data_IF_058720673963
#
_entry.id   IF_058720673963
#
_cell.length_a   1.000
_cell.length_b   1.000
_cell.length_c   1.000
_cell.angle_alpha   90.00
_cell.angle_beta   90.00
_cell.angle_gamma   90.00
#
_symmetry.space_group_name_H-M   'P 1'
#
loop_
_entity.id
_entity.type
_entity.pdbx_description
1 polymer ?
#
# COMPACT_ATOMS: atom_id res chain seq x y z
N UNK A 1 33.67 5.72 -16.03
CA UNK A 1 32.58 7.28 -16.72
C UNK A 1 31.32 7.42 -15.59
N UNK A 2 31.18 8.79 -14.94
CA UNK A 2 30.31 9.11 -14.22
C UNK A 2 28.62 8.95 -14.62
N UNK A 3 27.91 8.11 -14.27
CA UNK A 3 26.66 8.92 -15.18
C UNK A 3 26.31 10.03 -14.45
N UNK A 4 25.42 10.59 -14.42
CA UNK A 4 24.58 11.76 -13.93
C UNK A 4 23.09 11.30 -13.96
N UNK A 5 22.12 11.33 -13.17
CA UNK A 5 20.63 10.61 -13.20
C UNK A 5 19.96 12.10 -13.33
N UNK A 6 18.85 10.99 -14.32
CA UNK A 6 17.62 12.66 -15.17
C UNK A 6 17.41 12.96 -13.49
N UNK A 7 16.77 12.54 -12.79
CA UNK A 7 16.62 13.42 -12.00
C UNK A 7 17.75 14.87 -11.20
N UNK A 8 18.87 14.23 -11.17
CA UNK A 8 20.25 15.26 -10.81
C UNK A 8 19.88 16.61 -12.04
N UNK A 9 19.59 16.51 -13.10
CA UNK A 9 19.27 17.15 -13.84
C UNK A 9 17.98 18.41 -14.17
N UNK A 10 17.13 17.83 -13.72
CA UNK A 10 16.06 18.09 -13.54
C UNK A 10 16.25 19.07 -12.39
N UNK A 11 16.38 18.78 -10.98
CA UNK A 11 17.13 19.19 -9.91
C UNK A 11 17.85 20.92 -10.12
N UNK A 12 18.66 20.50 -10.62
CA UNK A 12 19.81 21.57 -11.03
C UNK A 12 20.76 21.68 -12.03
N UNK A 13 19.46 21.85 -12.99
CA UNK A 13 19.35 22.36 -14.24
C UNK A 13 20.24 23.60 -14.59
N UNK A 14 20.29 24.59 -14.09
CA UNK A 14 21.26 25.60 -14.49
C UNK A 14 23.17 25.44 -14.22
N UNK A 15 22.92 24.08 -13.23
CA UNK A 15 24.68 23.77 -13.26
C UNK A 15 25.39 22.83 -14.06
N UNK A 16 25.02 22.24 -14.82
CA UNK A 16 25.27 21.35 -16.08
C UNK A 16 24.52 22.33 -17.65
N UNK A 17 23.51 23.32 -18.23
CA UNK A 17 23.57 23.97 -19.04
C UNK A 17 24.78 23.84 -19.43
N UNK A 18 25.27 23.78 -20.46
CA UNK A 18 26.57 23.97 -21.37
C UNK A 18 27.81 22.86 -21.21
N UNK A 19 27.47 22.27 -20.00
CA UNK A 19 28.49 21.07 -19.91
C UNK A 19 28.30 19.62 -19.89
N UNK A 20 29.14 19.37 -20.88
CA UNK A 20 29.14 17.66 -21.28
C UNK A 20 28.86 17.16 -19.96
N UNK A 21 27.73 16.11 -20.44
CA UNK A 21 27.08 15.24 -19.31
C UNK A 21 27.21 13.50 -19.80
N UNK A 22 27.11 12.70 -19.40
CA UNK A 22 26.83 11.69 -19.70
C UNK A 22 25.52 10.89 -18.65
N UNK A 23 24.91 9.94 -19.50
CA UNK A 23 23.52 10.03 -19.03
C UNK A 23 23.09 8.31 -19.26
N UNK A 24 23.13 7.35 -18.09
CA UNK A 24 22.51 6.20 -18.72
C UNK A 24 20.68 5.47 -18.70
N UNK A 25 20.08 5.37 -19.86
CA UNK A 25 18.89 4.78 -19.66
C UNK A 25 18.17 3.94 -21.06
N UNK A 26 16.76 4.19 -20.65
CA UNK A 26 15.99 2.84 -21.20
C UNK A 26 15.34 4.30 -22.53
N UNK A 27 15.44 3.95 -23.63
CA UNK A 27 14.62 4.06 -24.94
C UNK A 27 13.04 4.19 -24.56
N UNK A 28 11.90 5.49 -24.29
CA UNK A 28 10.61 5.11 -24.45
C UNK A 28 10.41 5.39 -25.92
N UNK A 29 11.17 6.39 -26.79
CA UNK A 29 10.66 6.49 -28.18
C UNK A 29 11.61 6.98 -28.55
N UNK A 30 12.19 6.80 -30.04
CA UNK A 30 12.45 7.03 -30.78
C UNK A 30 12.12 7.90 -32.04
N UNK A 31 12.87 8.66 -32.75
CA UNK A 31 12.33 9.32 -33.83
C UNK A 31 13.75 9.81 -34.92
N UNK A 32 13.85 8.87 -35.77
CA UNK A 32 14.92 9.41 -37.11
C UNK A 32 14.91 9.74 -37.97
N UNK A 33 15.17 10.77 -38.78
CA UNK A 33 14.99 11.39 -40.16
C UNK A 33 16.17 10.52 -40.71
N UNK A 34 16.67 11.88 -42.03
CA UNK A 34 17.74 11.49 -43.17
C UNK A 34 19.05 12.05 -41.78
N UNK A 35 19.32 12.85 -40.81
CA UNK A 35 20.21 14.09 -41.13
C UNK A 35 20.35 14.12 -39.31
N UNK A 36 18.82 13.83 -38.81
CA UNK A 36 19.10 13.79 -37.14
C UNK A 36 17.90 13.53 -36.61
N UNK A 37 18.26 12.73 -35.21
CA UNK A 37 16.87 11.80 -34.97
C UNK A 37 16.88 12.12 -33.72
N UNK A 38 15.47 11.65 -32.43
CA UNK A 38 15.55 12.22 -31.11
C UNK A 38 14.81 11.36 -30.57
N UNK A 39 16.09 10.72 -29.17
CA UNK A 39 15.38 9.77 -27.91
C UNK A 39 14.88 10.02 -27.19
N UNK A 40 13.92 9.82 -26.72
CA UNK A 40 13.17 10.38 -25.44
C UNK A 40 13.85 8.84 -24.54
N UNK A 41 14.47 9.51 -23.88
CA UNK A 41 15.48 8.62 -22.29
C UNK A 41 14.65 8.88 -20.86
N UNK A 42 14.76 7.52 -20.32
CA UNK A 42 14.38 7.55 -19.01
C UNK A 42 15.39 6.67 -18.21
N UNK A 43 15.41 7.11 -17.19
CA UNK A 43 16.81 6.29 -16.15
C UNK A 43 15.64 5.90 -14.77
N UNK A 44 14.73 5.91 -14.92
CA UNK A 44 13.79 5.51 -13.92
C UNK A 44 14.22 6.49 -12.23
N UNK A 45 15.05 7.60 -12.07
CA UNK A 45 15.67 8.54 -11.27
C UNK A 45 14.06 9.75 -11.45
N UNK A 46 13.83 9.93 -12.03
CA UNK A 46 12.85 10.82 -12.35
C UNK A 46 11.62 10.56 -13.19
N UNK A 47 10.35 11.43 -12.91
CA UNK A 47 9.33 10.64 -13.64
C UNK A 47 9.30 11.51 -15.00
N UNK A 48 9.48 12.43 -15.64
CA UNK A 48 9.83 13.62 -16.60
C UNK A 48 11.10 12.61 -17.02
N UNK A 49 10.98 12.16 -18.81
CA UNK A 49 12.19 11.61 -19.50
C UNK A 49 12.93 12.97 -20.02
N UNK A 50 14.02 12.53 -19.81
CA UNK A 50 14.83 13.26 -20.89
C UNK A 50 15.09 13.50 -22.55
N UNK A 51 14.87 14.46 -23.26
CA UNK A 51 15.03 14.39 -24.75
C UNK A 51 16.40 14.54 -24.96
N UNK A 52 17.54 13.54 -26.16
CA UNK A 52 17.98 13.55 -26.36
C UNK A 52 18.19 13.34 -28.16
N UNK A 53 19.18 14.43 -29.16
CA UNK A 53 19.23 15.00 -30.15
C UNK A 53 20.54 13.76 -30.62
N UNK A 54 20.22 13.46 -31.82
CA UNK A 54 21.55 13.15 -32.28
C UNK A 54 21.68 12.97 -34.12
N UNK A 55 22.81 13.27 -34.54
CA UNK A 55 23.05 13.77 -35.88
C UNK A 55 23.81 12.78 -36.80
N UNK A 56 23.49 12.95 -38.18
CA UNK A 56 24.57 12.22 -38.94
C UNK A 56 25.86 11.94 -39.30
N UNK A 57 26.47 13.30 -38.12
CA UNK A 57 27.56 13.09 -38.21
C UNK A 57 28.53 11.63 -37.58
N UNK A 58 27.49 11.58 -36.40
CA UNK A 58 27.83 10.11 -35.73
C UNK A 58 28.16 9.14 -36.71
N UNK A 59 29.17 8.73 -36.18
CA UNK A 59 29.95 6.88 -36.98
C UNK A 59 28.79 5.78 -36.87
N UNK A 60 27.51 5.94 -36.28
CA UNK A 60 26.86 4.99 -35.99
C UNK A 60 25.55 5.16 -35.47
N UNK A 61 25.37 6.66 -36.83
CA UNK A 61 24.14 7.20 -36.79
C UNK A 61 23.08 6.19 -37.12
N UNK A 62 23.43 4.95 -38.32
CA UNK A 62 22.24 4.25 -38.73
C UNK A 62 22.06 3.03 -37.67
N UNK A 63 23.01 2.53 -36.98
CA UNK A 63 22.57 1.69 -36.03
C UNK A 63 21.86 2.44 -34.94
N UNK A 64 21.94 3.81 -34.14
CA UNK A 64 21.46 4.58 -33.70
C UNK A 64 19.59 4.49 -34.17
N UNK A 65 19.59 4.77 -35.63
CA UNK A 65 18.22 4.96 -35.91
C UNK A 65 17.28 3.71 -35.95
N UNK A 66 18.05 2.73 -35.87
CA UNK A 66 17.19 0.98 -35.84
C UNK A 66 17.23 0.80 -34.26
N UNK A 67 17.67 1.49 -33.60
CA UNK A 67 16.75 1.11 -32.07
C UNK A 67 16.06 0.79 -31.89
N UNK A 68 15.52 -0.38 -30.65
CA UNK A 68 13.89 -0.29 -30.74
C UNK A 68 13.52 0.39 -29.16
N UNK A 69 12.64 0.70 -28.82
CA UNK A 69 11.76 0.84 -27.66
C UNK A 69 12.27 -0.14 -26.62
N UNK A 70 12.69 0.68 -25.27
CA UNK A 70 13.37 -0.13 -24.24
C UNK A 70 14.63 -0.93 -24.72
N UNK A 71 15.50 -0.45 -25.16
CA UNK A 71 17.04 -0.49 -25.66
C UNK A 71 17.55 0.28 -24.61
N UNK A 72 18.57 -0.08 -24.08
CA UNK A 72 19.63 0.52 -23.06
C UNK A 72 20.49 1.15 -23.34
N UNK A 73 20.69 2.58 -23.12
CA UNK A 73 21.76 3.45 -24.05
C UNK A 73 22.53 4.25 -23.24
N UNK A 74 23.72 4.39 -23.36
CA UNK A 74 24.06 5.93 -22.36
C UNK A 74 24.77 6.63 -23.83
N UNK A 75 24.18 7.69 -22.85
CA UNK A 75 24.63 8.83 -24.12
C UNK A 75 25.27 9.73 -23.76
N UNK A 76 26.34 10.35 -24.09
CA UNK A 76 27.36 11.73 -23.80
C UNK A 76 26.76 12.93 -24.83
N UNK A 77 26.83 14.10 -24.04
CA UNK A 77 26.81 15.14 -24.61
C UNK A 77 26.37 16.64 -23.67
N UNK A 78 26.19 17.25 -24.48
CA UNK A 78 25.83 18.87 -24.00
C UNK A 78 24.52 19.04 -23.53
N UNK A 79 24.35 19.57 -22.55
CA UNK A 79 22.86 19.97 -21.53
C UNK A 79 22.67 21.46 -22.28
N UNK A 80 21.29 21.86 -23.53
CA UNK A 80 20.91 22.57 -23.61
C UNK A 80 20.15 23.06 -23.52
N UNK A 81 19.65 24.28 -23.04
CA UNK A 81 18.87 25.02 -22.36
C UNK A 81 17.36 24.90 -23.72
N UNK A 82 16.03 24.60 -23.52
CA UNK A 82 15.10 24.76 -24.87
C UNK A 82 13.77 26.25 -24.37
N UNK A 83 14.24 26.81 -23.76
CA UNK A 83 12.87 27.90 -23.24
C UNK A 83 11.61 27.17 -23.87
N UNK A 84 11.52 27.63 -25.36
CA UNK A 84 10.63 27.39 -25.97
C UNK A 84 9.60 26.40 -26.08
N UNK A 85 10.55 24.93 -25.64
CA UNK A 85 10.17 23.93 -25.89
C UNK A 85 9.14 23.55 -24.60
N UNK A 86 8.83 22.08 -25.24
CA UNK A 86 7.79 22.02 -24.02
C UNK A 86 8.73 21.43 -22.47
N UNK A 87 9.97 20.44 -23.09
CA UNK A 87 10.57 20.18 -22.05
C UNK A 87 11.90 21.58 -22.32
N UNK A 88 12.32 21.26 -20.42
CA UNK A 88 13.52 22.83 -20.44
C UNK A 88 15.00 22.71 -20.77
N UNK A 89 15.16 21.35 -21.13
CA UNK A 89 16.27 20.98 -21.63
C UNK A 89 16.18 20.03 -22.39
N UNK A 90 17.36 19.77 -23.46
CA UNK A 90 17.61 18.41 -23.97
C UNK A 90 19.24 18.30 -24.04
N UNK A 91 19.40 17.31 -24.87
CA UNK A 91 20.83 16.44 -24.75
C UNK A 91 21.58 16.74 -25.92
N UNK A 92 22.47 17.14 -26.40
CA UNK A 92 22.63 17.50 -27.86
C UNK A 92 23.42 16.50 -28.00
N UNK A 93 23.52 15.30 -28.24
CA UNK A 93 24.69 14.11 -28.30
C UNK A 93 25.68 13.85 -29.17
N UNK A 94 27.02 13.89 -28.10
CA UNK A 94 28.39 13.99 -29.26
C UNK A 94 28.80 11.91 -29.28
N UNK A 95 28.16 11.20 -28.82
CA UNK A 95 27.78 9.71 -28.42
C UNK A 95 26.90 9.03 -27.63
N UNK A 96 26.77 7.84 -28.69
CA UNK A 96 25.88 7.02 -27.83
C UNK A 96 26.14 5.81 -28.31
N UNK A 97 26.20 5.41 -27.20
CA UNK A 97 26.78 3.98 -27.25
C UNK A 97 24.93 2.60 -26.73
N UNK A 98 24.54 2.11 -27.64
CA UNK A 98 23.88 1.09 -27.32
C UNK A 98 24.36 -0.56 -26.09
N UNK A 99 24.28 0.08 -25.13
CA UNK A 99 24.48 -0.92 -23.88
C UNK A 99 23.67 -2.03 -23.96
N UNK A 100 22.30 -2.44 -24.50
CA UNK A 100 21.50 -3.46 -24.74
C UNK A 100 20.57 -3.48 -25.70
N UNK A 101 20.49 -3.92 -26.52
CA UNK A 101 19.43 -4.33 -27.76
C UNK A 101 18.17 -4.49 -26.90
N UNK A 102 16.89 -3.92 -27.92
CA UNK A 102 15.43 -4.07 -27.83
C UNK A 102 15.01 -5.24 -29.28
N UNK A 103 14.60 -6.31 -28.55
CA UNK A 103 13.90 -6.71 -30.31
C UNK A 103 12.64 -6.24 -30.37
N UNK A 104 12.31 -6.15 -31.32
CA UNK A 104 11.12 -5.56 -32.43
C UNK A 104 9.86 -5.88 -31.66
N UNK A 105 9.57 -7.32 -31.34
CA UNK A 105 8.65 -8.01 -30.27
C UNK A 105 8.52 -7.54 -28.80
N UNK A 106 8.87 -6.51 -28.46
CA UNK A 106 9.56 -6.09 -27.51
C UNK A 106 7.72 -5.60 -27.15
N UNK A 107 6.88 -6.21 -25.95
CA UNK A 107 5.54 -5.89 -25.79
C UNK A 107 4.85 -4.50 -25.56
N UNK A 108 5.82 -3.62 -24.89
CA UNK A 108 5.36 -2.16 -24.21
C UNK A 108 5.63 -0.89 -25.49
N UNK A 109 4.93 -1.34 -26.48
CA UNK A 109 5.19 -0.66 -27.55
C UNK A 109 5.00 0.54 -27.43
N UNK A 110 5.14 2.22 -28.38
CA UNK A 110 4.48 3.71 -28.28
C UNK A 110 3.10 3.63 -28.38
N UNK A 111 2.10 2.65 -27.45
CA UNK A 111 0.96 2.70 -27.52
C UNK A 111 0.17 2.75 -26.31
N UNK A 112 -1.05 3.35 -26.06
CA UNK A 112 -1.74 2.96 -24.84
C UNK A 112 -2.07 1.53 -24.49
N UNK A 113 -1.54 1.05 -23.34
CA UNK A 113 -1.79 -0.33 -22.67
C UNK A 113 -3.26 0.02 -21.74
N UNK A 114 -3.86 -1.16 -21.72
CA UNK A 114 -4.75 -1.60 -20.52
C UNK A 114 -3.79 -2.25 -19.39
N UNK A 115 -4.68 -2.20 -18.17
CA UNK A 115 -4.07 -2.17 -16.95
C UNK A 115 -3.90 -3.85 -16.92
N UNK A 116 -4.87 -4.72 -17.66
CA UNK A 116 -5.28 -5.78 -17.82
C UNK A 116 -4.00 -6.54 -18.54
N UNK A 117 -3.70 -6.08 -19.44
CA UNK A 117 -2.42 -6.86 -20.57
C UNK A 117 -1.37 -6.19 -19.14
N UNK A 118 -1.31 -5.27 -18.79
CA UNK A 118 0.08 -4.92 -18.21
C UNK A 118 0.31 -6.04 -16.76
N UNK A 119 -0.87 -6.44 -16.32
CA UNK A 119 -1.03 -7.36 -15.32
C UNK A 119 -0.59 -8.82 -15.77
N UNK A 120 -0.39 -9.12 -17.21
CA UNK A 120 -0.17 -10.25 -17.50
C UNK A 120 1.60 -10.27 -17.79
N UNK A 121 2.35 -9.14 -17.15
CA UNK A 121 3.59 -8.84 -17.76
C UNK A 121 4.66 -8.15 -16.58
N UNK A 122 4.19 -8.38 -15.27
CA UNK A 122 4.30 -7.75 -14.31
C UNK A 122 5.41 -7.82 -14.10
N UNK A 123 6.70 -8.20 -14.59
CA UNK A 123 8.22 -7.62 -14.69
C UNK A 123 8.51 -6.78 -16.06
N UNK A 124 7.46 -6.30 -16.72
CA UNK A 124 8.18 -5.39 -17.74
C UNK A 124 7.14 -4.01 -16.89
N UNK A 125 6.14 -4.34 -16.53
CA UNK A 125 4.88 -2.94 -16.65
C UNK A 125 5.72 -1.94 -15.93
N UNK A 126 7.02 -2.04 -15.04
CA UNK A 126 7.36 -0.82 -14.13
C UNK A 126 7.92 0.03 -15.32
N UNK A 127 8.03 -0.18 -16.40
CA UNK A 127 8.58 0.55 -17.74
C UNK A 127 7.83 1.37 -18.36
N UNK A 128 6.33 1.39 -17.66
CA UNK A 128 5.19 2.15 -18.14
C UNK A 128 5.68 3.14 -17.54
N UNK A 129 4.92 5.01 -17.70
CA UNK A 129 4.90 5.76 -16.87
C UNK A 129 3.78 5.46 -15.83
N UNK A 130 2.55 4.75 -16.27
CA UNK A 130 1.76 4.69 -14.73
C UNK A 130 2.28 3.70 -13.87
N UNK A 131 3.00 3.13 -14.09
CA UNK A 131 3.68 1.80 -13.08
C UNK A 131 4.96 2.50 -12.51
N UNK A 132 5.45 3.40 -13.25
CA UNK A 132 6.77 4.52 -12.66
C UNK A 132 5.96 5.16 -12.10
N UNK A 133 5.23 5.86 -12.01
CA UNK A 133 4.08 6.79 -10.99
C UNK A 133 3.57 5.99 -9.79
N UNK A 134 3.17 4.57 -10.28
CA UNK A 134 3.13 3.90 -8.83
C UNK A 134 3.79 4.30 -8.10
N UNK A 135 4.65 3.12 -8.33
CA UNK A 135 5.95 2.45 -7.53
C UNK A 135 6.69 3.58 -7.16
N UNK A 136 7.32 4.76 -7.55
CA UNK A 136 7.70 6.10 -7.17
C UNK A 136 6.92 6.72 -5.45
N UNK A 137 5.46 6.71 -6.15
CA UNK A 137 4.18 7.14 -4.93
C UNK A 137 4.53 5.90 -3.78
N UNK A 138 4.49 4.91 -3.84
CA UNK A 138 4.23 3.30 -3.38
C UNK A 138 5.67 3.91 -2.48
N UNK A 139 6.95 3.72 -2.94
CA UNK A 139 7.78 4.04 -2.34
C UNK A 139 7.86 5.31 -1.46
N UNK A 140 7.63 6.31 -1.58
CA UNK A 140 7.29 7.82 -0.85
C UNK A 140 6.03 7.34 0.28
N UNK A 141 5.33 6.63 0.07
CA UNK A 141 4.83 6.70 1.12
C UNK A 141 5.15 5.73 2.39
N UNK A 142 5.53 4.93 1.95
CA UNK A 142 6.50 3.77 3.00
C UNK A 142 7.33 4.09 3.72
N UNK A 143 8.39 5.62 3.20
CA UNK A 143 8.68 6.19 3.76
C UNK A 143 8.54 7.56 4.41
N UNK A 144 7.55 8.39 4.16
CA UNK A 144 6.43 8.98 4.65
C UNK A 144 5.87 8.30 5.90
N UNK A 145 5.50 7.19 6.38
CA UNK A 145 5.12 6.47 7.29
C UNK A 145 6.15 6.47 8.52
N UNK A 146 7.48 5.62 8.09
CA UNK A 146 8.54 5.57 8.75
C UNK A 146 8.81 7.01 9.61
N UNK A 147 8.94 7.93 8.55
CA UNK A 147 9.12 9.29 8.70
C UNK A 147 8.29 10.08 10.07
N UNK A 148 7.03 9.43 9.65
CA UNK A 148 5.90 10.43 10.47
C UNK A 148 6.09 9.37 12.23
N UNK A 149 6.04 8.37 12.08
CA UNK A 149 6.06 7.36 13.50
C UNK A 149 7.63 8.11 13.63
N UNK A 150 8.65 7.64 13.19
CA UNK A 150 10.07 8.11 14.15
C UNK A 150 10.13 9.72 14.54
N UNK A 151 9.36 10.80 14.16
CA UNK A 151 9.14 12.20 14.56
C UNK A 151 7.97 12.12 15.53
N UNK A 152 7.51 10.93 16.08
CA UNK A 152 6.98 10.88 17.29
C UNK A 152 6.77 10.00 18.34
N UNK A 153 8.79 9.27 18.56
CA UNK A 153 9.04 8.72 19.00
C UNK A 153 8.89 7.29 19.43
N UNK A 154 8.02 6.90 18.30
CA UNK A 154 7.42 5.27 18.06
C UNK A 154 8.74 4.45 18.08
N UNK A 155 8.53 3.02 18.31
CA UNK A 155 9.69 2.20 18.31
C UNK A 155 9.16 1.15 16.96
N UNK A 156 9.59 1.60 15.92
CA UNK A 156 9.73 -0.07 15.01
C UNK A 156 9.40 -1.39 15.26
N UNK A 157 8.78 -2.28 15.56
CA UNK A 157 8.51 -3.30 15.51
C UNK A 157 8.87 -4.64 14.69
N UNK A 158 9.58 -5.77 14.44
CA UNK A 158 9.40 -6.42 13.96
C UNK A 158 8.67 -7.93 14.33
N UNK A 159 7.44 -8.52 14.22
CA UNK A 159 6.86 -8.80 14.34
C UNK A 159 7.05 -10.43 13.50
N UNK A 160 6.63 -12.04 14.13
CA UNK A 160 6.67 -12.81 13.41
C UNK A 160 6.03 -12.59 12.17
N UNK A 161 6.48 -13.48 11.30
CA UNK A 161 5.74 -13.75 9.76
C UNK A 161 4.96 -15.56 9.89
N UNK A 162 5.77 -16.03 10.82
CA UNK A 162 5.27 -17.76 10.80
C UNK A 162 4.63 -17.39 11.90
N UNK A 163 3.93 -18.18 12.31
CA UNK A 163 2.97 -17.91 13.98
C UNK A 163 2.20 -19.25 14.33
N UNK A 164 2.06 -19.21 15.79
CA UNK A 164 1.18 -20.55 16.03
C UNK A 164 -0.31 -19.93 16.65
N UNK A 165 -0.24 -18.59 16.38
CA UNK A 165 -1.82 -18.33 16.89
C UNK A 165 -2.97 -17.56 15.80
N UNK A 166 -4.27 -17.32 15.62
CA UNK A 166 -4.70 -16.75 14.84
C UNK A 166 -5.14 -15.50 15.56
N UNK A 167 -4.49 -13.99 15.53
CA UNK A 167 -4.65 -13.13 15.94
C UNK A 167 -6.43 -12.51 16.04
N UNK A 168 -7.19 -13.03 14.64
CA UNK A 168 -8.27 -12.16 14.77
C UNK A 168 -9.13 -13.13 14.69
N UNK A 169 -9.20 -14.84 15.23
CA UNK A 169 -9.76 -15.84 16.19
C UNK A 169 -10.31 -16.75 14.90
N UNK A 170 -10.85 -15.96 13.74
CA UNK A 170 -11.70 -16.88 12.59
C UNK A 170 -10.88 -16.42 11.00
N UNK A 171 -9.27 -16.06 11.16
CA UNK A 171 -8.96 -16.12 9.70
C UNK A 171 -8.65 -17.26 9.15
N UNK A 172 -9.01 -17.03 7.88
CA UNK A 172 -8.31 -18.33 6.49
C UNK A 172 -6.75 -18.03 6.34
N UNK A 173 -5.85 -18.84 7.42
CA UNK A 173 -4.48 -18.49 7.50
C UNK A 173 -3.69 -19.43 6.16
N UNK A 174 -2.65 -19.20 5.71
CA UNK A 174 -2.26 -20.47 4.75
C UNK A 174 -1.22 -21.12 5.69
N UNK A 175 -1.24 -22.04 5.91
CA UNK A 175 -0.48 -23.11 6.52
C UNK A 175 1.51 -22.98 6.05
N UNK A 176 2.26 -23.38 7.10
CA UNK A 176 3.49 -23.36 6.83
C UNK A 176 3.72 -24.99 7.02
N UNK A 177 4.56 -25.31 6.73
CA UNK A 177 4.43 -27.14 6.81
C UNK A 177 5.87 -27.23 5.88
N UNK A 178 6.84 -28.34 6.50
CA UNK A 178 7.93 -29.06 5.50
C UNK A 178 7.58 -30.50 6.04
N UNK A 179 6.22 -31.11 6.13
CA UNK A 179 5.74 -32.37 5.81
C UNK A 179 5.64 -32.50 4.36
N UNK A 180 5.75 -34.05 4.14
CA UNK A 180 5.64 -34.45 2.66
C UNK A 180 4.04 -34.71 2.71
N UNK A 181 3.70 -33.59 1.92
CA UNK A 181 2.07 -33.86 1.37
C UNK A 181 2.00 -34.99 0.77
N UNK A 182 2.81 -36.00 0.20
CA UNK A 182 2.65 -37.06 -0.46
C UNK A 182 2.49 -38.43 0.64
N UNK A 183 3.26 -38.43 1.80
CA UNK A 183 3.11 -38.97 2.46
C UNK A 183 2.96 -38.53 4.33
N UNK A 184 2.29 -37.71 4.18
CA UNK A 184 1.66 -37.30 5.49
C UNK A 184 2.07 -37.75 6.58
N UNK A 185 2.51 -38.07 8.03
CA UNK A 185 2.53 -39.06 9.39
C UNK A 185 0.89 -37.93 9.55
N UNK A 186 0.53 -39.01 10.34
CA UNK A 186 -1.03 -39.52 11.05
C UNK A 186 -0.58 -40.16 12.03
N UNK A 187 -0.65 -39.38 13.45
CA UNK A 187 -1.37 -39.72 14.88
C UNK A 187 -2.30 -41.34 14.97
N UNK A 188 -2.15 -42.02 15.98
CA UNK A 188 -3.40 -43.24 16.23
C UNK A 188 -4.15 -42.81 15.42
N UNK A 189 -5.32 -41.46 15.99
CA UNK A 189 -6.38 -41.55 15.66
C UNK A 189 -6.88 -40.78 14.31
N UNK A 190 -5.65 -40.98 13.34
CA UNK A 190 -5.49 -40.48 12.25
C UNK A 190 -5.52 -38.97 11.78
N UNK A 191 -4.91 -37.91 12.76
CA UNK A 191 -5.19 -36.83 12.48
C UNK A 191 -3.49 -36.63 12.00
N UNK A 192 -3.07 -35.41 11.22
CA UNK A 192 -2.07 -34.80 11.17
C UNK A 192 -1.31 -35.16 12.03
N UNK A 193 -0.02 -35.52 12.42
CA UNK A 193 0.83 -35.81 13.40
C UNK A 193 1.90 -34.67 13.45
N UNK A 194 1.70 -33.57 13.82
CA UNK A 194 2.70 -32.51 13.48
C UNK A 194 4.43 -32.71 14.47
N UNK A 195 3.75 -32.82 15.65
CA UNK A 195 5.38 -33.55 16.17
C UNK A 195 6.37 -34.04 14.99
N UNK A 196 6.09 -34.21 14.13
CA UNK A 196 7.40 -34.61 13.04
C UNK A 196 7.47 -32.99 12.10
N UNK A 197 6.57 -32.03 12.26
CA UNK A 197 7.27 -31.17 11.37
C UNK A 197 8.38 -30.14 12.02
N UNK A 198 8.56 -28.94 11.14
CA UNK A 198 9.51 -28.22 11.67
C UNK A 198 9.59 -27.39 12.96
N UNK A 199 8.40 -26.99 13.71
CA UNK A 199 8.12 -26.33 14.49
C UNK A 199 7.32 -26.91 15.68
N UNK A 200 6.87 -28.70 15.69
CA UNK A 200 6.40 -29.32 16.25
C UNK A 200 5.12 -29.26 16.77
N UNK A 201 4.42 -28.30 15.86
CA UNK A 201 3.07 -27.90 16.20
C UNK A 201 1.95 -27.40 14.94
N UNK A 202 1.08 -27.04 14.54
CA UNK A 202 0.62 -26.34 13.45
C UNK A 202 1.09 -25.02 13.64
N UNK A 203 1.76 -24.52 12.36
CA UNK A 203 1.82 -23.00 12.57
C UNK A 203 1.52 -22.71 10.59
N UNK A 204 1.53 -21.23 10.55
CA UNK A 204 1.06 -20.59 9.38
C UNK A 204 1.19 -19.36 9.04
N UNK A 205 1.10 -18.70 8.50
CA UNK A 205 1.30 -17.19 7.82
C UNK A 205 0.52 -16.33 8.68
N UNK A 206 1.09 -15.02 8.98
CA UNK A 206 0.46 -14.31 10.08
C UNK A 206 -0.89 -13.51 9.30
N UNK A 207 -1.47 -13.17 9.75
CA UNK A 207 -2.54 -12.22 9.80
C UNK A 207 -2.70 -11.09 10.19
N UNK A 208 -1.86 -10.79 11.38
CA UNK A 208 -1.50 -9.28 11.68
C UNK A 208 -0.18 -9.52 12.00
N UNK A 209 0.29 -8.36 12.94
CA UNK A 209 1.20 -8.72 13.70
C UNK A 209 1.08 -8.19 15.30
N UNK A 210 -0.30 -7.69 15.13
CA UNK A 210 -0.67 -6.93 16.73
C UNK A 210 -0.83 -7.72 17.68
N UNK A 211 -1.15 -8.62 17.90
CA UNK A 211 -0.73 -9.62 19.59
C UNK A 211 0.59 -9.46 19.64
N UNK A 212 1.83 -9.47 19.24
CA UNK A 212 2.81 -9.50 18.93
C UNK A 212 3.53 -7.88 19.46
N UNK A 213 2.88 -6.92 18.78
CA UNK A 213 2.84 -5.44 18.60
C UNK A 213 2.84 -5.02 19.57
N UNK A 214 1.40 -5.52 20.49
CA UNK A 214 1.11 -5.06 22.11
C UNK A 214 2.10 -5.58 22.85
N UNK A 215 2.92 -6.69 22.95
CA UNK A 215 3.62 -7.04 23.67
C UNK A 215 4.85 -5.85 23.94
N UNK A 216 5.24 -5.15 22.92
CA UNK A 216 5.94 -4.24 23.13
C UNK A 216 5.56 -3.17 23.52
N UNK A 217 4.66 -2.61 23.19
CA UNK A 217 3.74 -1.27 23.42
C UNK A 217 3.77 -1.52 25.03
N UNK A 218 3.45 -2.41 25.64
CA UNK A 218 3.30 -2.72 27.25
C UNK A 218 4.82 -2.40 27.72
N UNK A 219 5.74 -2.24 27.06
CA UNK A 219 7.12 -2.04 27.42
C UNK A 219 8.00 -0.67 26.99
N UNK A 220 7.52 -0.19 25.95
CA UNK A 220 7.82 0.66 25.08
C UNK A 220 6.93 2.29 24.39
N UNK A 221 5.71 1.88 24.95
CA UNK A 221 4.91 2.75 25.60
C UNK A 221 4.32 3.06 23.70
N UNK A 222 4.86 3.10 22.59
CA UNK A 222 4.43 3.63 21.58
C UNK A 222 5.11 3.04 20.29
N UNK A 223 4.59 1.39 19.81
CA UNK A 223 5.19 1.06 18.70
C UNK A 223 4.68 1.17 17.53
N UNK A 224 5.12 0.80 16.30
CA UNK A 224 4.37 0.22 15.04
C UNK A 224 5.04 -0.84 14.19
N UNK A 225 4.32 -1.58 13.48
CA UNK A 225 4.50 -2.87 12.92
C UNK A 225 4.72 -1.91 11.38
N UNK A 226 5.60 -2.09 10.60
CA UNK A 226 4.66 -2.02 8.89
C UNK A 226 5.64 -3.77 8.06
N UNK A 227 4.74 -4.31 8.01
CA UNK A 227 5.38 -5.71 7.65
C UNK A 227 4.12 -6.50 7.13
N UNK A 228 4.74 -7.59 5.94
CA UNK A 228 3.54 -8.51 5.09
C UNK A 228 2.07 -9.15 6.17
N UNK A 229 1.32 -9.38 5.74
CA UNK A 229 0.51 -10.15 6.06
C UNK A 229 -0.19 -10.78 5.22
N UNK A 230 -0.67 -11.76 5.79
CA UNK A 230 -1.32 -13.08 4.78
C UNK A 230 -2.63 -13.56 4.91
N UNK A 231 -3.31 -13.54 3.94
CA UNK A 231 -5.58 -14.00 4.27
C UNK A 231 -5.53 -14.56 3.11
N UNK A 232 -6.12 -16.00 3.24
CA UNK A 232 -6.08 -17.31 2.21
C UNK A 232 -7.70 -16.95 2.17
N UNK A 233 -8.22 -15.72 2.47
CA UNK A 233 -10.02 -15.62 2.19
C UNK A 233 -9.96 -15.87 0.31
N UNK A 234 -10.82 -16.32 -0.27
CA UNK A 234 -11.16 -17.00 -1.81
C UNK A 234 -11.82 -15.82 -2.00
N UNK A 235 -11.33 -14.27 -1.62
CA UNK A 235 -12.03 -13.30 -2.06
C UNK A 235 -11.24 -12.52 -3.64
N UNK A 236 -12.06 -12.51 -4.90
CA UNK A 236 -12.08 -11.81 -5.65
C UNK A 236 -12.20 -10.31 -6.26
N UNK A 237 -12.34 -9.79 -5.09
CA UNK A 237 -12.53 -8.32 -5.58
C UNK A 237 -11.33 -7.40 -6.03
N UNK A 238 -11.58 -6.08 -6.00
CA UNK A 238 -10.53 -4.81 -6.71
C UNK A 238 -9.61 -4.63 -5.44
N UNK A 239 -10.14 -5.06 -4.36
CA UNK A 239 -9.10 -4.70 -2.98
C UNK A 239 -8.85 -5.83 -1.99
N UNK A 240 -8.70 -7.31 -2.56
CA UNK A 240 -8.25 -7.72 -1.97
C UNK A 240 -7.26 -8.34 -2.75
N UNK A 241 -6.07 -8.99 -1.68
CA UNK A 241 -4.91 -9.64 -2.19
C UNK A 241 -4.60 -10.94 -0.89
N UNK A 242 -4.23 -11.56 -1.60
CA UNK A 242 -3.90 -12.93 -0.64
C UNK A 242 -2.33 -12.40 0.41
N UNK A 243 -1.67 -11.40 -0.40
CA UNK A 243 -0.39 -11.20 0.20
C UNK A 243 -0.43 -9.71 0.57
N UNK A 244 -0.66 -8.66 1.47
CA UNK A 244 -0.28 -7.31 1.58
C UNK A 244 0.29 -6.90 2.41
N UNK A 245 0.28 -5.44 2.87
CA UNK A 245 1.13 -4.87 3.87
C UNK A 245 0.28 -4.04 4.81
N UNK A 246 0.69 -4.31 6.30
CA UNK A 246 -0.22 -3.29 7.06
C UNK A 246 0.67 -2.75 8.44
N UNK A 247 0.43 -1.34 8.44
CA UNK A 247 1.04 -0.77 9.45
C UNK A 247 0.29 -0.81 10.54
N UNK A 248 0.31 -0.93 11.64
CA UNK A 248 -0.04 -1.20 12.42
C UNK A 248 0.87 -0.50 14.22
N UNK A 249 0.05 0.68 14.40
CA UNK A 249 0.46 1.41 15.67
C UNK A 249 -0.26 0.24 16.73
N UNK A 250 0.52 0.68 17.97
CA UNK A 250 0.17 -0.10 19.30
C UNK A 250 0.48 1.39 20.28
N UNK A 251 -0.22 2.07 20.90
CA UNK A 251 0.26 3.00 22.01
C UNK A 251 -0.73 2.73 23.37
N UNK A 252 -0.16 2.71 24.49
CA UNK A 252 -0.24 2.69 25.98
C UNK A 252 -0.44 4.01 26.38
N UNK A 253 -1.73 4.16 27.73
CA UNK A 253 -2.05 5.05 28.02
C UNK A 253 -2.73 5.99 27.11
N UNK A 254 -3.63 5.44 26.26
CA UNK A 254 -4.14 5.59 24.90
C UNK A 254 -5.77 5.30 24.92
N UNK A 255 -6.62 5.82 24.79
CA UNK A 255 -7.99 5.62 24.32
C UNK A 255 -8.38 5.32 23.20
N UNK A 256 -9.80 5.20 22.24
CA UNK A 256 -10.11 5.27 21.04
C UNK A 256 -10.17 6.76 20.16
N UNK A 257 -10.01 7.50 21.31
CA UNK A 257 -9.93 9.29 21.14
C UNK A 257 -8.94 9.59 20.57
N UNK A 258 -7.72 9.07 21.18
CA UNK A 258 -6.15 9.42 20.76
C UNK A 258 -5.58 8.79 19.40
N UNK A 259 -6.49 7.23 19.60
CA UNK A 259 -6.10 6.48 18.30
C UNK A 259 -6.58 7.16 17.14
N UNK A 260 -8.02 7.13 17.35
CA UNK A 260 -8.21 8.38 16.06
C UNK A 260 -7.71 9.61 15.61
N UNK A 261 -7.22 10.05 16.25
CA UNK A 261 -6.60 11.43 16.27
C UNK A 261 -4.86 11.11 16.07
N UNK A 262 -4.13 9.72 15.99
CA UNK A 262 -3.07 9.15 15.50
C UNK A 262 -3.57 9.14 14.27
N UNK A 263 -4.46 8.51 14.02
CA UNK A 263 -4.59 7.99 12.13
C UNK A 263 -5.37 8.71 11.39
N UNK A 264 -5.83 9.99 11.96
CA UNK A 264 -6.41 11.35 11.37
C UNK A 264 -5.19 11.89 10.89
N UNK A 265 -3.91 12.11 11.78
CA UNK A 265 -2.80 12.78 11.45
C UNK A 265 -2.05 12.59 10.60
N UNK A 266 -1.73 10.82 10.49
CA UNK A 266 -0.95 10.02 9.62
C UNK A 266 -1.69 10.45 8.01
N UNK A 267 -2.86 10.04 8.07
CA UNK A 267 -3.28 9.96 6.81
C UNK A 267 -2.83 11.62 6.12
N UNK A 268 -3.15 12.62 6.91
CA UNK A 268 -2.91 13.87 6.56
C UNK A 268 -1.30 14.25 6.28
N UNK A 269 -0.61 13.41 6.79
CA UNK A 269 1.05 13.47 6.86
C UNK A 269 1.42 12.94 5.61
N UNK A 270 0.97 11.70 5.59
CA UNK A 270 1.52 11.34 4.57
C UNK A 270 0.90 11.81 3.39
N UNK A 271 -0.01 12.36 2.82
CA UNK A 271 -0.86 12.95 1.94
C UNK A 271 -0.18 14.04 1.23
N UNK A 272 -0.03 15.10 2.60
CA UNK A 272 1.22 16.34 2.41
C UNK A 272 2.47 15.46 1.89
N UNK A 273 3.33 14.80 2.65
CA UNK A 273 4.49 14.28 2.32
C UNK A 273 4.36 14.07 0.28
N UNK A 274 3.28 13.19 0.08
CA UNK A 274 3.57 12.94 -1.29
C UNK A 274 3.22 13.61 -2.09
N UNK A 275 2.28 15.05 -1.80
CA UNK A 275 1.67 16.58 -2.55
C UNK A 275 3.44 16.69 -2.61
N UNK A 276 3.74 17.24 -1.70
CA UNK A 276 5.57 18.26 -1.68
C UNK A 276 6.32 17.39 -2.29
N UNK A 277 6.51 15.91 -2.44
CA UNK A 277 7.43 15.04 -2.78
C UNK A 277 7.31 14.46 -4.36
N UNK A 278 6.43 14.46 -4.85
CA UNK A 278 5.90 13.71 -6.21
C UNK A 278 5.09 14.41 -7.36
N UNK A 279 5.20 15.96 -7.20
CA UNK A 279 4.08 16.70 -7.90
C UNK A 279 3.91 15.84 -9.05
N UNK A 280 4.65 15.81 -9.80
CA UNK A 280 4.55 15.12 -11.50
C UNK A 280 3.95 13.67 -11.46
N UNK A 281 3.99 13.24 -10.49
CA UNK A 281 3.40 11.70 -10.66
C UNK A 281 2.25 11.92 -10.32
N UNK A 282 1.59 13.14 -8.87
CA UNK A 282 0.35 13.50 -8.69
C UNK A 282 -0.20 14.06 -10.16
N UNK A 283 -0.10 15.01 -10.37
CA UNK A 283 -0.69 15.22 -11.79
C UNK A 283 -0.92 14.54 -13.02
N UNK A 284 -0.01 13.71 -12.84
CA UNK A 284 -0.23 12.56 -14.05
C UNK A 284 -1.55 11.29 -13.69
N UNK A 285 -1.42 11.58 -12.48
CA UNK A 285 -2.55 10.49 -11.85
C UNK A 285 -3.89 11.25 -12.15
N UNK A 286 -4.11 12.25 -11.38
CA UNK A 286 -4.93 13.55 -11.64
C UNK A 286 -5.60 13.78 -12.99
N UNK A 287 -4.54 13.72 -13.68
CA UNK A 287 -5.44 13.65 -15.39
C UNK A 287 -5.88 12.32 -16.06
N UNK A 288 -4.51 11.48 -15.95
CA UNK A 288 -4.57 10.18 -16.91
C UNK A 288 -5.59 9.09 -15.97
N UNK A 289 -5.51 8.87 -14.24
CA UNK A 289 -6.45 8.11 -13.66
C UNK A 289 -7.39 8.50 -12.86
N UNK A 290 -7.47 9.59 -12.26
CA UNK A 290 -8.87 9.82 -11.38
C UNK A 290 -8.74 10.88 -12.03
N UNK A 291 -9.27 11.88 -12.36
CA UNK A 291 -10.29 13.36 -12.59
C UNK A 291 -10.68 13.69 -11.12
N UNK A 292 -10.21 15.12 -10.51
CA UNK A 292 -10.21 15.30 -8.91
C UNK A 292 -9.89 14.52 -7.97
N UNK A 293 -8.81 13.81 -8.26
CA UNK A 293 -7.80 12.92 -7.45
C UNK A 293 -7.27 14.51 -6.37
N UNK A 294 -6.45 15.88 -6.49
CA UNK A 294 -5.73 16.61 -6.23
C UNK A 294 -6.82 17.31 -5.14
N UNK A 295 -8.31 17.60 -5.89
CA UNK A 295 -8.70 18.25 -5.18
C UNK A 295 -9.26 17.83 -3.82
N UNK A 296 -9.74 16.27 -4.09
CA UNK A 296 -9.82 15.20 -3.28
C UNK A 296 -8.94 15.33 -1.63
N UNK A 297 -7.93 14.94 -2.04
CA UNK A 297 -6.78 14.87 -1.43
C UNK A 297 -6.65 16.52 -0.37
N UNK A 298 -6.41 17.36 -1.26
CA UNK A 298 -6.08 18.51 -0.18
C UNK A 298 -7.79 18.65 0.60
N UNK A 299 -9.05 18.28 0.09
CA UNK A 299 -9.94 18.64 1.29
C UNK A 299 -9.88 17.58 1.77
N UNK A 300 -9.28 16.48 2.40
CA UNK A 300 -8.85 15.67 3.22
C UNK A 300 -7.82 16.11 4.45
N UNK A 301 -7.02 16.99 3.53
CA UNK A 301 -5.66 17.21 4.40
C UNK A 301 -6.16 18.86 4.96
N UNK A 302 -7.29 19.57 4.49
CA UNK A 302 -7.35 21.17 4.87
C UNK A 302 -8.59 20.83 6.36
N UNK A 303 -9.29 19.38 6.16
CA UNK A 303 -10.52 19.81 7.25
C UNK A 303 -10.47 18.32 7.64
N UNK A 304 -10.84 18.34 9.34
CA UNK A 304 -11.04 17.56 10.26
C UNK A 304 -12.30 16.50 9.76
N UNK A 305 -11.75 15.06 10.30
CA UNK A 305 -12.72 13.82 10.13
C UNK A 305 -14.43 14.08 10.70
N UNK A 306 -14.81 13.47 9.91
CA UNK A 306 -16.51 13.37 10.67
C UNK A 306 -16.26 12.22 11.90
N UNK A 307 -17.26 12.16 12.57
CA UNK A 307 -17.33 11.22 13.39
C UNK A 307 -18.58 10.99 13.45
N UNK A 308 -19.32 9.24 13.99
CA UNK A 308 -20.86 8.94 13.38
C UNK A 308 -20.42 7.80 14.45
N UNK A 309 -21.50 7.12 15.15
CA UNK A 309 -21.51 6.02 16.16
C UNK A 309 -22.01 5.32 14.86
N UNK A 310 -21.90 3.59 14.99
CA UNK A 310 -22.31 2.73 14.25
C UNK A 310 -23.91 2.67 14.42
N UNK A 311 -24.75 2.70 15.58
CA UNK A 311 -25.71 2.85 15.70
C UNK A 311 -26.17 4.11 14.59
N UNK A 312 -25.40 5.48 14.82
CA UNK A 312 -26.40 6.40 14.17
C UNK A 312 -26.12 6.33 12.82
N UNK A 313 -24.85 5.55 12.49
CA UNK A 313 -25.18 5.26 10.88
C UNK A 313 -25.54 4.55 10.80
N UNK A 314 -26.56 2.78 11.25
CA UNK A 314 -27.23 2.30 10.48
C UNK A 314 -28.71 2.87 10.45
N UNK A 315 -29.02 3.71 11.66
CA UNK A 315 -30.41 4.28 11.78
C UNK A 315 -30.75 6.01 10.45
N UNK A 316 -29.29 6.27 10.25
CA UNK A 316 -29.00 7.22 9.07
C UNK A 316 -29.29 6.48 7.41
N UNK A 317 -28.58 5.12 7.53
CA UNK A 317 -28.79 4.11 6.18
C UNK A 317 -29.79 3.28 6.26
N UNK A 318 -30.59 3.00 7.10
CA UNK A 318 -31.83 2.49 7.11
C UNK A 318 -32.99 3.91 6.39
N UNK A 319 -32.77 4.25 6.30
CA UNK A 319 -33.85 5.60 5.78
C UNK A 319 -33.48 5.68 4.20
N UNK A 320 -32.81 4.95 3.93
CA UNK A 320 -31.78 4.95 2.32
C UNK A 320 -32.02 3.38 2.05
N UNK A 321 -32.57 2.37 2.55
CA UNK A 321 -31.80 0.99 2.51
C UNK A 321 -32.74 0.50 0.68
N UNK A 322 -33.86 1.67 0.58
CA UNK A 322 -34.41 1.63 -1.13
C UNK A 322 -33.30 1.72 -1.89
N UNK A 323 -32.36 2.23 -1.69
CA UNK A 323 -30.58 2.43 -2.89
C UNK A 323 -30.04 1.80 -2.61
N UNK A 324 -29.67 0.56 -1.71
CA UNK A 324 -29.08 -0.36 -1.71
C UNK A 324 -28.67 -1.82 -1.79
N UNK A 325 -28.17 -2.62 -2.20
CA UNK A 325 -27.75 -3.35 -3.15
C UNK A 325 -28.00 -5.12 -1.87
N UNK A 326 -27.65 -4.03 -1.05
CA UNK A 326 -27.44 -5.35 0.78
C UNK A 326 -28.19 -4.32 1.72
N UNK A 327 -29.59 -3.89 1.76
CA UNK A 327 -30.14 -3.68 3.16
C UNK A 327 -29.95 -3.66 4.44
N UNK A 328 -29.68 -2.32 5.24
CA UNK A 328 -28.43 -2.93 6.45
C UNK A 328 -29.88 -2.69 7.95
N UNK A 329 -29.23 -3.38 8.38
CA UNK A 329 -30.01 -3.16 10.05
C UNK A 329 -28.67 -3.13 11.04
N UNK A 330 -29.44 -2.91 12.49
CA UNK A 330 -28.27 -3.16 13.35
C UNK A 330 -27.81 -4.49 13.35
N UNK A 331 -26.59 -4.55 13.59
CA UNK A 331 -25.95 -5.54 13.86
C UNK A 331 -25.10 -6.22 12.09
N UNK A 332 -25.75 -5.61 10.98
CA UNK A 332 -24.99 -5.95 9.74
C UNK A 332 -23.53 -5.44 9.63
N UNK A 333 -22.91 -5.85 8.81
CA UNK A 333 -21.77 -5.53 8.49
C UNK A 333 -21.86 -4.55 7.41
N UNK A 334 -21.16 -3.18 7.37
CA UNK A 334 -20.91 -2.24 6.04
C UNK A 334 -20.67 -2.34 5.21
N UNK A 335 -21.45 -2.83 3.82
CA UNK A 335 -20.37 -3.19 2.75
C UNK A 335 -20.28 -1.59 2.04
N UNK A 336 -19.61 -2.13 0.78
CA UNK A 336 -18.67 -0.81 0.16
C UNK A 336 -19.53 0.55 -0.08
N UNK A 337 -20.89 -0.05 -0.19
CA UNK A 337 -22.15 1.01 -0.77
C UNK A 337 -22.41 1.91 0.37
N UNK A 338 -22.65 1.18 1.39
CA UNK A 338 -23.03 2.19 2.48
C UNK A 338 -21.75 2.90 3.34
N UNK A 339 -20.45 2.34 2.87
CA UNK A 339 -19.20 3.24 3.46
C UNK A 339 -18.65 4.55 2.73
N UNK A 340 -19.08 4.29 1.39
CA UNK A 340 -19.19 5.35 0.29
C UNK A 340 -20.46 6.03 0.44
N UNK A 341 -21.94 5.96 0.25
CA UNK A 341 -22.60 6.65 0.90
C UNK A 341 -22.21 7.50 2.34
N UNK A 342 -22.10 7.06 2.88
CA UNK A 342 -21.46 7.80 4.23
C UNK A 342 -20.33 9.29 3.87
N UNK A 343 -19.37 8.46 3.27
CA UNK A 343 -18.41 9.24 2.83
C UNK A 343 -18.50 10.18 1.43
N UNK A 344 -19.04 10.09 0.78
CA UNK A 344 -19.12 10.82 -0.53
C UNK A 344 -20.59 11.59 -0.76
N UNK A 345 -21.58 11.26 0.03
CA UNK A 345 -22.81 12.01 0.04
C UNK A 345 -23.64 13.09 1.60
N UNK A 346 -23.23 11.87 2.37
CA UNK A 346 -23.48 12.62 4.08
C UNK A 346 -22.20 13.60 4.59
N UNK A 347 -21.04 12.96 4.76
CA UNK A 347 -19.85 14.01 4.86
C UNK A 347 -19.00 14.62 4.10
N UNK A 348 -19.00 14.03 2.99
CA UNK A 348 -18.21 14.94 1.86
C UNK A 348 -16.77 14.59 1.99
N UNK A 349 -15.91 13.88 3.41
CA UNK A 349 -15.07 13.85 3.50
C UNK A 349 -14.71 12.47 4.27
N UNK A 350 -13.37 12.11 4.61
CA UNK A 350 -13.50 10.69 5.75
C UNK A 350 -14.53 11.45 6.86
N UNK A 351 -14.33 9.66 7.42
CA UNK A 351 -15.44 9.87 8.67
C UNK A 351 -14.87 8.36 9.82
N UNK A 352 -14.69 8.78 10.90
CA UNK A 352 -14.68 7.34 11.44
C UNK A 352 -16.07 7.23 12.19
N UNK A 353 -16.26 5.74 11.65
CA UNK A 353 -17.85 5.23 12.58
C UNK A 353 -17.46 4.70 13.67
N UNK A 354 -17.64 4.69 14.73
CA UNK A 354 -17.21 3.95 16.33
C UNK A 354 -18.40 3.09 16.60
N UNK A 355 -18.17 2.07 17.78
CA UNK A 355 -18.96 1.73 18.81
C UNK A 355 -19.50 0.83 18.00
N UNK A 356 -18.96 -0.29 17.44
CA UNK A 356 -19.70 -1.10 16.97
C UNK A 356 -20.19 -2.15 17.48
N UNK A 357 -20.82 -3.27 17.19
CA UNK A 357 -21.66 -3.96 17.85
C UNK A 357 -20.58 -5.55 17.74
N UNK A 358 -20.50 -5.99 19.44
CA UNK A 358 -19.57 -6.94 19.81
C UNK A 358 -19.48 -8.18 19.12
N UNK A 359 -20.59 -8.30 17.96
CA UNK A 359 -21.02 -10.18 17.44
C UNK A 359 -20.02 -9.67 16.21
N UNK A 360 -19.74 -8.50 15.66
CA UNK A 360 -18.84 -8.45 13.75
C UNK A 360 -17.80 -7.52 14.29
N UNK A 361 -17.15 -8.14 15.79
CA UNK A 361 -15.43 -7.20 16.00
C UNK A 361 -15.03 -7.90 16.71
N UNK A 362 -13.38 -8.32 16.66
CA UNK A 362 -12.62 -8.58 17.04
C UNK A 362 -12.75 -9.12 19.01
N UNK A 363 -12.44 -10.26 19.57
CA UNK A 363 -12.22 -10.83 20.55
C UNK A 363 -11.34 -9.53 21.65
N UNK A 364 -10.49 -9.20 20.81
CA UNK A 364 -9.69 -8.17 21.44
C UNK A 364 -10.11 -6.64 22.03
N UNK A 365 -11.15 -6.01 21.58
CA UNK A 365 -11.64 -4.74 21.81
C UNK A 365 -12.43 -5.00 22.62
N UNK A 366 -12.24 -3.83 23.17
CA UNK A 366 -12.89 -3.23 24.59
C UNK A 366 -14.01 -3.15 24.51
N UNK A 367 -14.95 -3.80 25.49
CA UNK A 367 -16.55 -3.81 25.54
C UNK A 367 -16.87 -2.39 26.46
N UNK A 368 -17.49 -1.47 25.52
CA UNK A 368 -18.04 -0.65 26.17
C UNK A 368 -19.28 -0.81 27.30
N UNK A 369 -19.47 0.22 28.18
CA UNK A 369 -20.37 -0.08 29.38
C UNK A 369 -21.51 -0.12 29.14
N UNK A 370 -22.40 -0.30 27.57
CA UNK A 370 -23.85 -0.89 27.37
C UNK A 370 -23.90 -2.85 27.77
N UNK A 371 -22.54 -3.13 27.73
CA UNK A 371 -22.31 -4.57 27.63
C UNK A 371 -22.39 -5.27 25.31
N UNK A 372 -22.62 -4.20 24.91
CA UNK A 372 -23.54 -4.91 23.56
C UNK A 372 -22.29 -4.03 22.25
N UNK A 373 -21.39 -3.09 22.70
CA UNK A 373 -20.93 -2.42 21.67
C UNK A 373 -19.20 -2.79 22.45
N UNK A 374 -18.27 -2.21 21.28
CA UNK A 374 -17.16 -2.44 21.95
C UNK A 374 -16.37 -0.78 21.01
N UNK A 375 -15.19 0.05 21.42
CA UNK A 375 -14.64 0.62 21.24
C UNK A 375 -13.59 0.21 20.08
N UNK A 376 -14.64 -0.16 19.26
CA UNK A 376 -14.16 -0.17 17.88
C UNK A 376 -13.85 1.09 16.79
N UNK A 377 -13.24 1.36 16.01
CA UNK A 377 -13.25 2.63 14.93
C UNK A 377 -13.10 1.76 13.60
N UNK A 378 -13.66 2.33 12.45
CA UNK A 378 -13.45 2.04 11.25
C UNK A 378 -13.49 3.67 10.50
N UNK A 379 -11.86 3.99 9.90
CA UNK A 379 -11.57 5.22 9.03
C UNK A 379 -12.50 4.85 7.83
N UNK A 380 -12.91 5.76 6.98
CA UNK A 380 -13.41 5.29 5.80
C UNK A 380 -13.56 6.84 5.16
N UNK A 381 -12.92 6.32 3.54
CA UNK A 381 -12.58 7.43 2.81
C UNK A 381 -13.73 7.24 1.39
N UNK A 382 -13.73 8.61 1.09
CA UNK A 382 -13.70 8.70 -0.33
C UNK A 382 -13.61 7.79 -1.58
N UNK A 383 -14.77 7.07 -1.95
CA UNK A 383 -13.58 6.03 -3.39
C UNK A 383 -13.12 4.67 -2.68
N UNK A 384 -12.74 4.35 -1.84
CA UNK A 384 -12.22 2.90 -1.07
C UNK A 384 -13.06 2.85 -0.37
N UNK A 385 -13.71 3.24 0.89
CA UNK A 385 -14.01 3.04 1.97
C UNK A 385 -13.58 2.81 3.36
N UNK A 386 -13.17 1.65 3.72
CA UNK A 386 -12.48 1.59 4.90
C UNK A 386 -10.99 1.36 4.43
N UNK A 387 -10.02 2.38 5.18
CA UNK A 387 -8.67 2.23 4.78
C UNK A 387 -8.01 2.06 6.12
N UNK A 388 -8.61 2.22 7.52
CA UNK A 388 -8.18 1.73 8.45
C UNK A 388 -9.28 1.31 9.32
N UNK A 389 -8.53 -0.09 10.11
CA UNK A 389 -9.76 -0.32 11.51
C UNK A 389 -8.63 -0.59 12.66
N UNK A 390 -9.55 0.07 13.93
CA UNK A 390 -8.36 0.06 15.13
C UNK A 390 -9.79 -0.17 16.02
N UNK A 391 -9.06 -0.06 17.14
CA UNK A 391 -9.84 -0.23 18.25
C UNK A 391 -9.01 0.66 19.83
N UNK A 392 -9.95 0.34 20.91
CA UNK A 392 -9.46 0.61 22.23
C UNK A 392 -9.14 -0.86 22.53
N UNK A 393 -8.19 -1.76 23.37
CA UNK A 393 -7.93 -3.04 23.39
C UNK A 393 -8.41 -3.09 24.82
N UNK A 394 -9.16 -4.83 24.99
CA UNK A 394 -9.43 -4.99 26.34
C UNK A 394 -8.14 -4.85 27.11
N UNK A 395 -8.41 -4.46 28.49
CA UNK A 395 -7.48 -4.30 29.32
C UNK A 395 -7.83 -4.73 30.78
N UNK A 396 -8.85 -5.67 30.69
CA UNK A 396 -9.53 -6.38 32.15
C UNK A 396 -9.21 -7.93 31.24
N UNK A 397 -8.44 -8.44 32.67
CA UNK A 397 -8.32 -9.90 32.11
C UNK A 397 -9.47 -10.76 32.46
N UNK A 398 -10.59 -10.64 33.20
CA UNK A 398 -11.74 -11.12 33.31
C UNK A 398 -12.64 -11.20 31.73
N UNK A 399 -12.72 -9.85 31.94
CA UNK A 399 -13.83 -9.82 30.49
C UNK A 399 -12.94 -10.17 28.98
N UNK A 400 -11.55 -10.34 28.99
CA UNK A 400 -10.92 -10.53 28.12
C UNK A 400 -11.23 -11.74 27.94
N UNK A 401 -10.99 -12.73 28.98
CA UNK A 401 -10.91 -14.63 28.84
C UNK A 401 -12.47 -14.33 28.94
N UNK A 402 -13.21 -13.97 28.85
CA UNK A 402 -14.53 -14.51 28.99
C UNK A 402 -14.95 -13.99 27.20
N UNK A 403 -14.89 -13.08 26.70
CA UNK A 403 -14.88 -12.87 25.74
C UNK A 403 -14.15 -13.98 24.88
N UNK A 404 -13.18 -14.42 24.60
CA UNK A 404 -12.32 -15.38 23.97
C UNK A 404 -13.14 -16.96 24.22
N UNK A 405 -13.82 -17.30 25.32
CA UNK A 405 -14.43 -18.26 25.72
C UNK A 405 -15.97 -18.23 24.72
N UNK A 406 -16.29 -17.04 24.77
CA UNK A 406 -17.66 -16.77 24.11
C UNK A 406 -17.75 -17.05 22.41
N UNK A 407 -16.35 -16.84 22.35
CA UNK A 407 -16.29 -17.27 20.81
C UNK A 407 -15.71 -18.49 20.18
N UNK A 408 -16.10 -19.08 21.40
CA UNK A 408 -15.38 -20.91 21.56
C UNK A 408 -13.92 -21.19 21.29
N UNK A 409 -13.00 -20.16 21.55
CA UNK A 409 -11.78 -20.18 21.17
C UNK A 409 -10.91 -20.42 23.24
N UNK A 410 -9.58 -20.95 22.84
CA UNK A 410 -9.48 -21.40 23.90
C UNK A 410 -8.77 -20.54 24.57
N UNK A 411 -8.57 -19.80 25.99
CA UNK A 411 -7.35 -18.73 26.00
C UNK A 411 -5.98 -19.34 26.43
N UNK A 412 -6.01 -20.69 26.39
CA UNK A 412 -4.55 -21.28 26.82
C UNK A 412 -3.51 -21.10 25.91
N UNK A 413 -4.43 -21.07 24.52
CA UNK A 413 -3.69 -20.60 22.89
C UNK A 413 -2.96 -19.06 23.28
N UNK A 414 -3.62 -18.31 23.76
CA UNK A 414 -3.43 -16.86 24.02
C UNK A 414 -2.89 -16.59 25.68
N UNK A 415 -2.05 -17.38 25.80
CA UNK A 415 -1.57 -17.38 27.32
C UNK A 415 -0.05 -16.12 27.25
N UNK A 416 0.37 -16.09 26.32
CA UNK A 416 0.65 -14.38 26.30
C UNK A 416 0.72 -13.25 26.38
N UNK A 417 -0.53 -13.39 25.90
CA UNK A 417 -1.71 -12.19 26.00
C UNK A 417 -2.52 -12.11 26.89
N UNK A 418 -2.66 -12.78 27.59
CA UNK A 418 -3.22 -12.89 28.38
C UNK A 418 -2.54 -12.50 30.03
N UNK A 419 -1.30 -12.98 29.87
CA UNK A 419 -0.33 -12.16 30.56
C UNK A 419 -0.11 -10.66 30.98
N UNK A 420 -0.34 -10.31 29.31
CA UNK A 420 -0.49 -8.65 29.67
C UNK A 420 -1.34 -7.67 30.33
N UNK A 421 -2.75 -8.65 30.66
CA UNK A 421 -3.33 -7.83 31.06
C UNK A 421 -3.28 -8.30 33.09
N UNK A 422 -2.15 -9.17 33.07
CA UNK A 422 -2.31 -10.00 34.80
C UNK A 422 -1.13 -9.13 35.13
N UNK A 423 -0.16 -8.81 34.55
CA UNK A 423 1.52 -8.40 34.92
C UNK A 423 1.58 -7.01 34.45
N UNK A 424 0.74 -5.72 34.99
CA UNK A 424 0.57 -4.35 34.47
C UNK A 424 0.02 -4.18 33.11
N UNK A 425 -1.00 -4.59 33.20
CA UNK A 425 -2.14 -3.85 31.86
C UNK A 425 -2.23 -2.37 32.36
N UNK A 426 -1.98 -1.97 31.49
CA UNK A 426 -2.46 -0.61 31.08
C UNK A 426 -3.38 -0.46 29.55
N UNK A 427 -4.59 0.72 29.61
CA UNK A 427 -4.98 1.04 28.83
C UNK A 427 -4.05 1.29 27.40
N UNK A 428 -4.64 1.17 26.59
CA UNK A 428 -3.74 0.99 25.03
C UNK A 428 -5.03 1.06 23.45
N UNK A 429 -4.65 1.21 22.91
CA UNK A 429 -4.99 1.58 21.55
C UNK A 429 -4.40 1.18 20.63
N UNK A 430 -4.80 0.71 19.35
CA UNK A 430 -4.03 0.84 18.10
C UNK A 430 -4.40 0.56 17.05
N UNK A 431 -4.69 0.37 15.77
CA UNK A 431 -5.56 0.36 14.11
C UNK A 431 -4.09 -0.31 13.50
N UNK A 432 -4.66 -0.93 12.27
CA UNK A 432 -3.89 -0.95 11.03
C UNK A 432 -4.53 -0.41 10.08
N UNK A 433 -3.52 0.00 9.22
CA UNK A 433 -3.36 0.78 8.06
C UNK A 433 -3.51 -0.27 7.03
N UNK A 434 -4.05 -0.34 6.13
CA UNK A 434 -4.02 -1.63 4.84
C UNK A 434 -3.18 -0.55 3.52
N UNK A 435 -1.67 -0.62 3.58
CA UNK A 435 -0.96 -0.35 2.88
C UNK A 435 -1.05 0.15 1.32
N UNK A 436 -1.77 -1.22 0.79
CA UNK A 436 -2.38 -1.21 -0.91
C UNK A 436 -3.33 -0.02 -0.96
N UNK A 437 -4.10 -0.05 0.24
CA UNK A 437 -5.46 1.12 -0.15
C UNK A 437 -5.00 1.54 0.48
N UNK A 438 -4.01 2.28 0.70
CA UNK A 438 -3.46 3.68 1.11
C UNK A 438 -2.90 4.44 -0.17
N UNK A 439 -2.12 3.10 -0.90
CA UNK A 439 -1.47 3.66 -2.19
C UNK A 439 -2.44 3.64 -3.40
N UNK A 440 -3.67 2.98 -3.32
CA UNK A 440 -4.58 3.20 -4.24
C UNK A 440 -5.92 4.25 -4.18
N UNK A 441 -5.71 4.91 -2.28
CA UNK A 441 -6.28 5.94 -2.42
C UNK A 441 -5.79 7.12 -2.67
N UNK A 442 -4.22 7.42 -2.72
CA UNK A 442 -3.22 8.41 -3.13
C UNK A 442 -3.18 8.14 -4.68
N UNK A 443 -3.34 7.45 -4.98
CA UNK A 443 -2.84 7.56 -6.54
C UNK A 443 -4.33 7.44 -7.82
N UNK A 444 -5.12 7.16 -7.12
CA UNK A 444 -6.84 6.93 -7.87
C UNK A 444 -6.69 5.29 -8.35
N UNK A 445 -5.73 4.53 -8.42
CA UNK A 445 -5.86 3.38 -8.96
C UNK A 445 -7.02 2.68 -8.17
N UNK A 446 -8.06 2.16 -9.47
CA UNK A 446 -9.18 1.35 -8.85
C UNK A 446 -8.85 -0.32 -8.66
N UNK A 447 -7.70 -0.76 -8.47
CA UNK A 447 -7.59 -2.49 -8.05
C UNK A 447 -6.09 -2.85 -7.46
N UNK A 448 -6.39 -3.39 -6.19
CA UNK A 448 -4.74 -3.65 -5.72
C UNK A 448 -4.09 -4.20 -6.41
N UNK A 449 -4.25 -4.70 -7.49
CA UNK A 449 -3.69 -5.76 -8.43
C UNK A 449 -2.40 -4.66 -9.14
N UNK A 450 -3.06 -3.42 -8.98
CA UNK A 450 -2.06 -2.32 -9.75
C UNK A 450 -1.37 -1.36 -8.82
N UNK A 451 -1.40 -2.21 -7.61
CA UNK A 451 -0.32 -1.18 -6.79
C UNK A 451 0.51 -2.09 -5.94
N UNK A 452 0.32 -2.97 -6.39
CA UNK A 452 1.24 -4.33 -5.53
C UNK A 452 2.53 -4.68 -6.48
N UNK A 453 4.01 -4.53 -6.59
CA UNK A 453 4.68 -5.05 -8.03
C UNK A 453 3.89 -6.55 -8.29
N UNK A 454 4.20 -7.63 -7.60
CA UNK A 454 3.56 -8.98 -7.87
C UNK A 454 2.82 -9.26 -6.99
N UNK A 455 1.71 -9.35 -7.49
CA UNK A 455 -0.13 -9.37 -6.76
C UNK A 455 -0.37 -10.96 -6.62
N UNK A 456 -0.29 -11.59 -5.37
CA UNK A 456 -0.92 -12.56 -4.88
C UNK A 456 -2.07 -12.49 -4.60
N UNK A 457 -3.47 -13.22 -5.36
CA UNK A 457 -4.04 -13.36 -5.71
C UNK A 457 -4.99 -14.31 -5.64
N UNK A 458 -6.14 -14.74 -5.40
CA UNK A 458 -6.94 -15.95 -5.81
C UNK A 458 -6.60 -16.00 -7.12
N UNK A 459 -6.19 -17.65 -7.36
CA UNK A 459 -5.56 -18.64 -8.52
C UNK A 459 -4.37 -17.79 -9.31
N UNK A 460 -3.96 -16.56 -8.72
CA UNK A 460 -2.45 -15.91 -9.08
C UNK A 460 -1.37 -15.69 -8.52
N UNK A 461 -0.43 -16.59 -8.72
CA UNK A 461 1.00 -16.62 -7.81
C UNK A 461 2.18 -16.54 -9.13
N UNK A 462 2.13 -15.74 -10.31
CA UNK A 462 3.03 -15.58 -11.11
C UNK A 462 3.76 -14.68 -10.89
N UNK A 463 5.11 -14.81 -11.23
CA UNK A 463 6.37 -14.09 -10.79
C UNK A 463 6.64 -13.07 -9.59
#
# INVERSE_FOLDING_TARGET
MQLISVRELFKNTDSYIGKEISVGGWVRSIRGSKQFGFIVLNDGTYFNPVQVVYHDTMDNFQEINKTNVGAALIVKGTLVATPDAKQPFEIQASEVTVEGASTPDYPLQKKRHTLEFLRTMTHLRPRTNTFQAVFRVRSLIAFAIHQFFRERDFVYVHTPLITGSDCEGAGEMFQVTTLDLNNIPLTEDGQVDFSQDFFDKPTNLTVSGQLNGETFAMAFRNIYTFGPTFRAENSNTTRHAAEFWMIEPEIAFADLSDDMRLAEDMIKYIIRYVLDNAPEEMAFFNQFVDQGLLERLNNVVSNDFGHITYTDAIALLEKHNDRFAFPVHWGSDLQTEHERFLTEEVFKKPVFVTDYPKEIKAFYMKLNPDGKTVAAMDCLVPGIGEIIGGSQREDDYELLKNRIEELGMNPEDYGFYMDLRKYGSARHAGFGLGFERCVMYLTGMGNIRDVLPFPRTVNNCEL
#
